data_IF_922755414470
#
_entry.id   IF_922755414470
#
_cell.length_a   1.000
_cell.length_b   1.000
_cell.length_c   1.000
_cell.angle_alpha   90.00
_cell.angle_beta   90.00
_cell.angle_gamma   90.00
#
_symmetry.space_group_name_H-M   'P 1'
#
loop_
_entity.id
_entity.type
_entity.pdbx_description
1 polymer ?
#
# COMPACT_ATOMS: atom_id res chain seq x y z
N UNK A 1 19.10 -5.78 -6.31
CA UNK A 1 18.82 -4.66 -6.32
C UNK A 1 17.39 -4.88 -5.26
N UNK A 2 16.15 -5.38 -5.55
CA UNK A 2 15.11 -5.50 -4.76
C UNK A 2 15.09 -5.92 -3.32
N UNK A 3 15.89 -7.19 -3.19
CA UNK A 3 16.48 -7.68 -1.90
C UNK A 3 17.00 -6.89 -0.36
N UNK A 4 17.64 -5.56 -1.62
CA UNK A 4 18.16 -5.00 -0.64
C UNK A 4 17.71 -4.03 -0.27
N UNK A 5 16.57 -3.12 -1.10
CA UNK A 5 15.58 -2.38 -0.95
C UNK A 5 14.73 -2.72 0.34
N UNK A 6 13.99 -3.51 0.30
CA UNK A 6 13.13 -4.65 0.79
C UNK A 6 13.78 -4.52 2.46
N UNK A 7 15.44 -4.83 2.60
CA UNK A 7 15.73 -4.87 4.28
C UNK A 7 15.78 -3.30 4.43
N UNK A 8 16.23 -2.31 3.61
CA UNK A 8 16.08 -0.75 3.77
C UNK A 8 15.15 -0.24 4.14
N UNK A 9 13.61 -0.89 4.02
CA UNK A 9 12.68 -0.39 4.66
C UNK A 9 12.45 -0.28 6.37
N UNK A 10 13.11 -1.38 6.62
CA UNK A 10 13.37 -1.68 7.79
C UNK A 10 14.38 -0.84 8.71
N UNK A 11 15.16 0.22 7.75
CA UNK A 11 16.64 1.01 8.52
C UNK A 11 15.88 1.98 9.95
N UNK A 12 16.67 2.41 10.78
CA UNK A 12 16.27 2.77 11.85
C UNK A 12 16.32 4.41 11.59
N UNK A 13 17.11 4.62 10.13
CA UNK A 13 16.58 6.20 9.48
C UNK A 13 15.65 6.62 8.49
N UNK A 14 14.56 7.20 9.38
CA UNK A 14 13.57 7.58 8.05
C UNK A 14 13.41 7.92 6.98
N UNK A 15 14.61 8.43 6.49
CA UNK A 15 15.32 8.91 5.44
C UNK A 15 15.62 7.93 4.56
N UNK A 16 16.40 6.65 5.22
CA UNK A 16 16.96 5.76 4.48
C UNK A 16 15.56 4.88 4.23
N UNK A 17 14.33 4.61 4.81
CA UNK A 17 13.15 3.93 4.75
C UNK A 17 12.23 4.57 3.58
N UNK A 18 11.90 6.21 3.52
CA UNK A 18 11.58 6.47 2.56
C UNK A 18 12.43 6.58 1.33
N UNK A 19 13.15 6.61 1.44
CA UNK A 19 14.27 6.25 -0.02
C UNK A 19 13.85 4.98 -0.69
N UNK A 20 14.32 4.02 0.24
CA UNK A 20 14.19 2.59 0.10
C UNK A 20 12.65 2.66 -0.60
N UNK A 21 11.42 3.06 0.03
CA UNK A 21 9.98 2.64 -0.55
C UNK A 21 10.08 3.22 -1.61
N UNK A 22 10.25 4.91 -1.92
CA UNK A 22 10.30 5.41 -3.02
C UNK A 22 11.03 4.63 -4.30
N UNK A 23 12.27 4.21 -4.30
CA UNK A 23 12.76 3.30 -4.90
C UNK A 23 12.14 2.36 -5.55
N UNK A 24 11.27 1.60 -4.75
CA UNK A 24 10.75 0.52 -5.11
C UNK A 24 8.89 0.82 -5.58
N UNK A 25 8.37 2.22 -5.24
CA UNK A 25 7.37 2.75 -6.39
C UNK A 25 8.11 3.17 -7.12
N UNK A 26 9.22 3.42 -7.32
CA UNK A 26 9.74 3.79 -8.69
C UNK A 26 10.00 2.53 -9.99
N UNK A 27 10.41 1.27 -9.13
CA UNK A 27 10.52 0.00 -9.89
C UNK A 27 9.33 -0.11 -10.56
N UNK A 28 8.07 0.09 -9.89
CA UNK A 28 6.79 -0.58 -10.66
C UNK A 28 6.47 -2.17 -10.45
N UNK A 29 6.11 -3.05 -11.47
CA UNK A 29 5.61 -4.21 -11.39
C UNK A 29 7.12 -5.16 -10.96
N UNK A 30 7.88 -4.71 -11.14
CA UNK A 30 9.10 -5.17 -10.51
C UNK A 30 9.14 -5.33 -9.17
N UNK A 31 8.43 -4.69 -8.20
CA UNK A 31 8.87 -4.29 -6.53
C UNK A 31 8.22 -5.20 -6.45
N UNK A 32 7.46 -6.29 -7.27
CA UNK A 32 6.22 -6.80 -7.09
C UNK A 32 6.56 -8.07 -5.74
N UNK A 33 8.65 -8.69 -5.61
CA UNK A 33 9.09 -9.31 -4.93
C UNK A 33 9.07 -8.59 -3.37
N UNK A 34 8.92 -7.39 -3.16
CA UNK A 34 9.09 -6.29 -1.93
C UNK A 34 7.88 -6.47 -1.22
N UNK A 35 6.44 -6.55 -1.87
CA UNK A 35 5.57 -6.19 -1.21
C UNK A 35 5.86 -6.87 0.40
N UNK A 36 5.64 -7.47 1.09
CA UNK A 36 5.75 -7.59 2.32
C UNK A 36 6.47 -6.50 2.94
N UNK A 37 7.71 -5.86 2.32
CA UNK A 37 8.17 -5.21 3.14
C UNK A 37 7.32 -3.34 2.71
N UNK A 38 6.76 -3.35 1.91
CA UNK A 38 5.84 -2.79 1.58
C UNK A 38 4.31 -2.31 2.01
N UNK A 39 3.89 -3.54 2.70
CA UNK A 39 2.95 -3.98 3.66
C UNK A 39 3.73 -3.21 5.05
N UNK A 40 4.77 -3.61 5.45
CA UNK A 40 5.46 -3.19 6.55
C UNK A 40 5.17 -2.09 6.83
N UNK A 41 5.74 -1.10 5.48
CA UNK A 41 6.26 0.30 5.77
C UNK A 41 4.50 1.22 5.54
N UNK A 42 3.71 0.81 5.54
CA UNK A 42 1.84 0.89 5.58
C UNK A 42 1.46 1.32 7.20
N UNK A 43 2.54 0.59 7.72
CA UNK A 43 2.09 0.63 9.71
C UNK A 43 3.48 1.47 10.07
N UNK A 44 4.29 2.15 9.16
CA UNK A 44 5.00 3.13 9.72
C UNK A 44 4.99 4.06 11.16
N UNK A 45 5.81 4.37 11.64
CA UNK A 45 5.34 5.83 13.00
C UNK A 45 5.58 7.17 12.10
N UNK A 46 6.53 6.65 10.99
CA UNK A 46 6.38 8.01 10.37
C UNK A 46 5.84 8.47 8.83
N UNK A 47 4.76 9.15 8.89
CA UNK A 47 4.04 9.62 8.32
C UNK A 47 4.39 9.61 6.75
N UNK A 48 5.46 10.04 6.07
CA UNK A 48 5.89 10.15 4.79
C UNK A 48 6.08 8.91 4.76
N UNK A 49 6.74 7.88 5.12
CA UNK A 49 6.61 6.76 4.47
C UNK A 49 5.65 5.77 4.69
N UNK A 50 4.27 5.95 5.13
CA UNK A 50 3.07 5.11 5.10
C UNK A 50 2.49 5.98 3.53
N UNK A 51 3.15 7.34 3.43
CA UNK A 51 2.01 7.56 2.39
C UNK A 51 2.95 7.29 1.03
N UNK A 52 4.15 6.86 0.95
CA UNK A 52 5.16 6.45 0.05
C UNK A 52 4.26 4.87 -0.47
N UNK A 53 4.42 4.26 0.79
CA UNK A 53 4.07 2.66 0.79
C UNK A 53 2.44 2.55 0.20
N UNK A 54 1.76 3.67 0.55
CA UNK A 54 0.42 3.52 0.36
C UNK A 54 0.14 3.72 -1.52
N UNK A 55 1.38 4.88 -2.25
CA UNK A 55 1.30 5.19 -3.40
C UNK A 55 2.01 4.20 -4.32
N UNK A 56 2.99 3.51 -3.65
CA UNK A 56 3.32 2.28 -4.33
C UNK A 56 2.71 1.31 -4.47
N UNK A 57 1.96 0.90 -3.65
CA UNK A 57 0.91 -0.16 -3.61
C UNK A 57 -0.57 0.18 -4.81
N UNK A 58 -0.96 1.37 -4.75
CA UNK A 58 -1.47 1.86 -5.79
C UNK A 58 -1.05 1.93 -7.12
N UNK A 59 0.12 1.86 -7.50
CA UNK A 59 1.07 1.92 -8.81
C UNK A 59 1.39 0.29 -8.77
N UNK A 60 1.60 -0.44 -7.95
CA UNK A 60 1.66 -1.52 -8.46
C UNK A 60 0.00 -2.23 -8.64
N UNK A 61 -0.66 -1.95 -8.24
CA UNK A 61 -2.57 -2.13 -8.88
C UNK A 61 -2.85 -3.39 -8.36
N UNK A 62 -4.07 -3.62 -8.74
CA UNK A 62 -4.79 -4.92 -8.09
C UNK A 62 -4.27 -6.01 -7.77
N UNK A 63 -3.58 -6.17 -9.04
CA UNK A 63 -3.10 -7.57 -9.72
C UNK A 63 -1.83 -8.33 -8.61
N UNK A 64 -1.03 -7.47 -7.85
CA UNK A 64 0.07 -7.19 -6.98
C UNK A 64 -0.16 -6.93 -5.54
N UNK A 65 -0.53 -5.76 -5.47
CA UNK A 65 -0.88 -5.27 -4.02
C UNK A 65 -2.33 -5.31 -3.52
N UNK A 66 -3.28 -6.40 -4.13
CA UNK A 66 -4.48 -6.52 -3.63
C UNK A 66 -4.59 -6.97 -1.63
N UNK A 67 -3.29 -7.02 -1.49
CA UNK A 67 -3.10 -7.53 0.31
C UNK A 67 -2.86 -6.60 1.11
N UNK A 68 -2.78 -5.20 0.17
CA UNK A 68 -2.19 -3.98 0.58
C UNK A 68 -4.08 -3.05 1.35
N UNK A 69 -4.98 -3.54 0.38
CA UNK A 69 -6.59 -3.23 0.92
C UNK A 69 -6.44 -3.05 2.20
N UNK A 70 -6.44 -3.93 3.36
CA UNK A 70 -6.81 -3.57 4.03
C UNK A 70 -6.07 -2.80 5.22
N UNK A 71 -4.81 -2.92 5.14
CA UNK A 71 -3.88 -1.93 5.51
C UNK A 71 -3.90 -0.52 5.64
N UNK A 72 -4.23 -0.46 3.96
CA UNK A 72 -5.01 0.77 3.45
C UNK A 72 -5.92 1.90 4.15
N UNK A 73 -7.01 0.65 4.03
CA UNK A 73 -8.38 0.95 4.38
C UNK A 73 -8.19 1.34 5.88
N UNK A 74 -7.60 0.94 6.98
CA UNK A 74 -6.85 1.50 8.24
C UNK A 74 -6.55 2.79 8.08
N UNK A 75 -5.94 3.13 6.74
CA UNK A 75 -5.52 4.31 7.12
C UNK A 75 -6.25 5.63 6.47
N UNK A 76 -7.47 5.35 6.41
CA UNK A 76 -8.80 5.65 6.37
C UNK A 76 -9.37 6.65 7.78
N UNK A 77 -8.84 6.26 8.31
CA UNK A 77 -9.48 6.16 10.10
C UNK A 77 -8.39 7.36 10.57
N UNK A 78 -7.13 7.34 9.82
CA UNK A 78 -5.88 8.20 10.05
C UNK A 78 -7.03 9.39 10.70
N UNK A 79 -6.14 10.19 11.51
CA UNK A 79 -6.33 11.43 12.36
C UNK A 79 -6.01 12.41 10.98
N UNK A 80 -5.02 12.43 10.41
CA UNK A 80 -4.58 13.44 9.42
C UNK A 80 -5.22 13.54 8.18
N UNK A 81 -6.13 14.65 7.28
CA UNK A 81 -6.69 14.45 6.18
C UNK A 81 -6.42 14.59 5.43
N UNK A 82 -4.66 14.66 5.06
CA UNK A 82 -4.31 14.35 3.76
C UNK A 82 -2.98 13.10 3.72
N UNK A 83 -3.52 11.97 4.93
CA UNK A 83 -3.50 11.03 5.31
C UNK A 83 -4.60 9.98 4.45
N UNK A 84 -5.28 10.29 4.83
CA UNK A 84 -6.73 9.55 4.47
C UNK A 84 -7.24 10.04 2.87
N UNK A 85 -6.61 11.71 2.05
CA UNK A 85 -6.47 11.37 1.12
C UNK A 85 -5.90 10.69 -0.24
N UNK A 86 -4.42 10.67 0.45
CA UNK A 86 -3.76 9.54 0.09
C UNK A 86 -4.49 7.77 0.24
N UNK A 87 -4.76 7.76 1.60
CA UNK A 87 -5.33 5.93 1.45
C UNK A 87 -6.68 5.79 0.65
N UNK A 88 -7.53 6.77 0.51
CA UNK A 88 -8.94 7.39 -0.82
C UNK A 88 -7.98 6.91 -2.30
N UNK A 89 -7.18 7.78 -2.48
CA UNK A 89 -6.49 7.62 -3.92
C UNK A 89 -5.78 6.06 -3.93
N UNK A 90 -5.17 5.53 -3.20
CA UNK A 90 -4.82 4.46 -3.62
C UNK A 90 -5.63 3.54 -3.30
N UNK A 91 -6.57 3.08 -2.60
CA UNK A 91 -7.58 2.37 -2.78
C UNK A 91 -8.30 2.68 -3.93
N UNK A 92 -8.86 3.74 -4.64
CA UNK A 92 -8.92 3.98 -5.69
C UNK A 92 -8.28 2.99 -7.04
N UNK A 93 -7.18 3.72 -7.04
CA UNK A 93 -6.41 2.49 -8.14
C UNK A 93 -6.46 0.74 -7.78
N UNK A 94 -6.33 0.42 -6.22
CA UNK A 94 -6.64 -0.70 -6.01
C UNK A 94 -7.87 -1.37 -6.45
N UNK A 95 -9.11 -0.53 -6.16
CA UNK A 95 -10.42 -0.97 -6.64
C UNK A 95 -10.46 -0.61 -7.91
N UNK A 96 -9.76 -0.58 -8.83
CA UNK A 96 -10.38 -0.61 -10.33
C UNK A 96 -11.18 -2.32 -10.96
N UNK A 97 -12.15 -1.73 -10.90
CA UNK A 97 -12.84 -2.89 -11.90
C UNK A 97 -13.44 -4.30 -10.98
N UNK A 98 -12.22 -4.80 -10.56
CA UNK A 98 -12.38 -6.33 -9.49
C UNK A 98 -13.56 -5.99 -8.30
N UNK A 99 -12.94 -5.03 -7.82
CA UNK A 99 -13.31 -5.31 -6.58
C UNK A 99 -15.35 -4.80 -6.10
N UNK A 100 -16.17 -4.39 -7.02
CA UNK A 100 -17.25 -4.02 -7.10
C UNK A 100 -18.03 -5.63 -7.44
N UNK A 101 -17.48 -6.71 -8.49
CA UNK A 101 -17.55 -8.08 -8.21
C UNK A 101 -17.40 -8.84 -6.96
N UNK A 102 -16.23 -8.98 -5.77
CA UNK A 102 -16.01 -8.72 -4.52
C UNK A 102 -16.74 -8.43 -3.47
N UNK A 103 -17.01 -7.07 -3.52
CA UNK A 103 -18.06 -6.59 -2.48
C UNK A 103 -19.59 -7.43 -2.76
N UNK A 104 -19.60 -7.11 -3.91
CA UNK A 104 -21.30 -7.92 -4.53
C UNK A 104 -21.55 -9.25 -4.02
N UNK A 105 -20.44 -10.57 -4.23
CA UNK A 105 -20.09 -11.47 -3.65
C UNK A 105 -20.39 -11.73 -2.21
N UNK A 106 -19.85 -10.56 -1.91
CA UNK A 106 -19.90 -11.29 -0.25
C UNK A 106 -21.29 -10.47 0.44
N UNK A 107 -21.83 -9.26 -0.17
CA UNK A 107 -23.04 -8.70 0.73
C UNK A 107 -24.19 -9.63 -0.31
N UNK A 108 -24.14 -10.68 -1.17
CA UNK A 108 -24.85 -11.58 -1.69
C UNK A 108 -25.05 -13.02 -0.58
N UNK A 109 -23.73 -13.45 -0.14
CA UNK A 109 -23.65 -14.54 0.42
C UNK A 109 -24.21 -13.92 1.67
N UNK A 110 -24.37 -12.41 2.64
CA UNK A 110 -25.03 -12.89 4.08
C UNK A 110 -26.27 -12.86 3.97
N UNK A 111 -27.38 -13.07 3.26
CA UNK A 111 -28.52 -12.98 2.64
C UNK A 111 -29.10 -14.27 2.59
N UNK A 112 -28.55 -15.39 2.73
CA UNK A 112 -29.04 -16.94 2.86
C UNK A 112 -28.78 -17.31 4.51
#
# INVERSE_FOLDING_TARGET
>A
AVPGLAKAVEDQHHDVRIAAVSALSDMGLAAAPAMPALLKALTDWFPPVKAHAANACGKLGPRVASEAIPAITELLKDKEDWMQAIARDALSKLRGRAYRWMQHCKESCSVM
#
